data_IF_151704537896
#
_entry.id   IF_151704537896
#
_cell.length_a   1.000
_cell.length_b   1.000
_cell.length_c   1.000
_cell.angle_alpha   90.00
_cell.angle_beta   90.00
_cell.angle_gamma   90.00
#
_symmetry.space_group_name_H-M   'P 1'
#
loop_
_entity.id
_entity.type
_entity.pdbx_description
1 polymer ?
#
# COMPACT_ATOMS: atom_id res chain seq x y z
N UNK A 1 -8.33 -3.15 4.71
CA UNK A 1 -8.51 -3.01 3.30
C UNK A 1 -7.23 -3.55 2.82
N UNK A 2 -7.39 -4.00 1.61
CA UNK A 2 -6.21 -4.78 1.06
C UNK A 2 -5.13 -3.33 0.54
N UNK A 3 -3.55 -3.43 1.11
CA UNK A 3 -2.78 -2.46 0.30
C UNK A 3 -1.92 -3.52 -0.79
N UNK A 4 -2.35 -3.45 -1.96
CA UNK A 4 -1.08 -3.81 -3.13
C UNK A 4 -1.51 -3.12 -4.27
N UNK A 5 -0.49 -2.75 -4.57
CA UNK A 5 0.10 -1.96 -6.11
C UNK A 5 -0.14 -2.96 -7.51
N UNK A 6 -0.22 -2.38 -8.50
CA UNK A 6 -0.19 -3.51 -10.05
C UNK A 6 1.21 -3.45 -9.72
N UNK A 7 1.22 -4.86 -10.86
CA UNK A 7 2.53 -5.56 -10.79
C UNK A 7 3.38 -4.52 -11.89
N UNK A 8 4.75 -4.39 -11.87
CA UNK A 8 6.04 -3.36 -12.49
C UNK A 8 5.65 -3.16 -14.07
N UNK A 9 5.11 -4.35 -14.14
CA UNK A 9 5.14 -4.83 -15.96
C UNK A 9 3.49 -3.77 -16.62
N UNK A 10 2.65 -4.01 -15.81
CA UNK A 10 1.68 -3.15 -16.12
C UNK A 10 2.05 -1.70 -16.52
N UNK A 11 2.49 -1.32 -15.49
CA UNK A 11 3.02 0.43 -15.43
C UNK A 11 4.21 0.49 -16.50
N UNK A 12 5.14 -0.35 -16.84
CA UNK A 12 6.43 0.11 -18.03
C UNK A 12 5.16 -0.49 -19.50
N UNK A 13 4.09 -1.70 -19.55
CA UNK A 13 3.32 -1.74 -20.84
C UNK A 13 2.49 -0.38 -21.03
N UNK A 14 2.06 0.65 -20.05
CA UNK A 14 1.62 2.07 -19.97
C UNK A 14 2.31 3.07 -20.75
N UNK A 15 3.56 2.77 -20.21
CA UNK A 15 4.19 3.66 -20.89
C UNK A 15 4.84 3.38 -22.41
N UNK A 16 5.05 2.04 -22.25
CA UNK A 16 5.23 1.64 -23.87
C UNK A 16 4.13 2.30 -24.19
N UNK A 17 2.92 1.93 -24.43
CA UNK A 17 1.84 2.46 -24.70
C UNK A 17 1.89 3.84 -24.83
N UNK A 18 2.43 4.69 -24.63
CA UNK A 18 2.60 5.85 -24.50
C UNK A 18 1.66 7.09 -23.99
N UNK A 19 2.09 6.01 -22.80
CA UNK A 19 1.54 6.73 -21.20
C UNK A 19 2.46 7.65 -20.74
N UNK A 20 3.53 8.15 -20.91
CA UNK A 20 4.88 8.89 -21.20
C UNK A 20 4.66 9.27 -19.30
N UNK A 21 5.88 9.15 -18.65
CA UNK A 21 6.11 9.36 -17.03
C UNK A 21 4.88 8.48 -16.07
N UNK A 22 4.62 7.24 -17.01
CA UNK A 22 3.87 6.24 -16.06
C UNK A 22 4.70 4.85 -16.02
N UNK A 23 6.01 4.88 -16.45
CA UNK A 23 6.73 3.43 -15.88
C UNK A 23 6.89 3.50 -13.90
N UNK A 24 6.98 1.63 -13.83
CA UNK A 24 7.05 1.86 -12.83
C UNK A 24 8.37 2.83 -11.68
N UNK A 25 9.25 3.06 -12.32
CA UNK A 25 10.58 3.44 -11.55
C UNK A 25 9.54 5.18 -11.51
N UNK A 26 9.08 5.38 -12.52
CA UNK A 26 8.56 6.72 -12.38
C UNK A 26 7.19 6.78 -11.35
N UNK A 27 6.42 5.99 -11.33
CA UNK A 27 5.25 6.18 -10.70
C UNK A 27 5.38 5.34 -9.11
N UNK A 28 6.64 4.92 -8.66
CA UNK A 28 7.10 4.24 -7.02
C UNK A 28 7.41 5.68 -6.32
N UNK A 29 8.29 6.70 -7.10
CA UNK A 29 8.10 8.02 -5.77
C UNK A 29 6.61 8.22 -5.27
N UNK A 30 5.56 8.41 -6.05
CA UNK A 30 4.52 8.63 -5.79
C UNK A 30 3.88 7.57 -4.91
N UNK A 31 4.16 5.95 -4.79
CA UNK A 31 3.53 5.59 -3.85
C UNK A 31 4.17 5.11 -2.80
N UNK A 32 5.51 6.01 -2.41
CA UNK A 32 6.07 6.28 -1.57
C UNK A 32 6.13 7.51 -0.97
N UNK A 33 5.43 8.47 -1.41
CA UNK A 33 5.04 9.66 -0.93
C UNK A 33 3.49 9.72 -0.60
N UNK A 34 2.26 8.75 -1.09
CA UNK A 34 1.60 8.71 -0.93
C UNK A 34 1.44 7.50 0.58
N UNK A 35 2.50 7.11 1.07
CA UNK A 35 2.49 5.78 1.78
C UNK A 35 3.02 6.58 3.33
N UNK A 36 2.33 6.05 4.63
CA UNK A 36 2.92 6.19 5.61
C UNK A 36 2.69 4.61 6.46
N UNK A 37 3.73 3.86 6.00
CA UNK A 37 4.12 2.38 6.45
C UNK A 37 4.99 2.33 7.73
N UNK A 38 3.73 1.66 9.11
CA UNK A 38 4.40 1.66 9.82
C UNK A 38 4.71 0.31 10.62
N UNK A 39 5.04 -0.34 9.47
CA UNK A 39 5.58 -2.10 10.05
C UNK A 39 7.44 -1.54 9.23
N UNK A 40 8.09 -1.41 10.53
CA UNK A 40 9.25 -0.76 10.31
C UNK A 40 10.32 -1.61 9.28
N UNK A 41 10.09 -2.95 9.12
CA UNK A 41 10.59 -4.07 8.40
C UNK A 41 10.35 -3.97 6.88
N UNK A 42 9.14 -3.12 6.48
CA UNK A 42 9.09 -3.16 5.02
C UNK A 42 9.21 -1.51 4.50
N UNK A 43 9.84 -0.79 5.29
CA UNK A 43 10.36 0.47 4.90
C UNK A 43 11.88 0.32 4.44
N UNK A 44 12.82 -0.63 4.93
CA UNK A 44 13.89 -1.06 4.53
C UNK A 44 14.30 -1.17 2.76
N UNK A 45 13.15 -1.88 2.88
CA UNK A 45 13.24 -2.65 1.02
C UNK A 45 13.54 -1.75 -0.12
N UNK A 46 13.26 -0.44 0.53
CA UNK A 46 12.94 0.63 -0.78
C UNK A 46 12.18 1.59 -1.86
N UNK A 47 11.09 0.21 -1.08
CA UNK A 47 9.80 -0.22 -1.80
C UNK A 47 8.53 0.99 -1.28
N UNK A 48 8.64 1.27 -0.15
CA UNK A 48 7.58 1.78 0.86
C UNK A 48 8.28 2.97 1.17
N UNK A 49 7.10 4.02 1.75
CA UNK A 49 7.16 5.46 2.05
C UNK A 49 6.57 4.92 3.54
N UNK A 50 7.26 6.38 4.06
CA UNK A 50 6.77 7.49 5.66
C UNK A 50 6.53 8.44 5.72
N UNK A 51 5.54 8.77 6.48
CA UNK A 51 5.34 10.43 6.50
C UNK A 51 4.42 10.96 5.40
N UNK A 52 3.79 9.96 4.80
CA UNK A 52 2.55 10.10 3.68
C UNK A 52 1.42 10.29 4.60
N UNK A 53 0.55 10.64 3.82
CA UNK A 53 -1.04 10.57 4.06
C UNK A 53 -2.03 9.35 4.77
N UNK A 54 -1.40 8.26 3.91
CA UNK A 54 -2.24 7.13 3.67
C UNK A 54 -1.26 6.16 5.31
N UNK A 55 -1.82 5.84 6.11
CA UNK A 55 -1.29 5.06 7.27
C UNK A 55 -1.83 3.38 6.78
N UNK A 56 -0.46 2.60 6.75
CA UNK A 56 -0.51 1.41 6.03
C UNK A 56 -0.16 0.64 7.03
N UNK A 57 -0.31 -0.59 7.80
CA UNK A 57 0.64 -2.03 8.43
C UNK A 57 -0.42 -2.60 8.47
N UNK A 58 0.07 -3.88 9.08
CA UNK A 58 -0.37 -5.17 9.60
C UNK A 58 -1.68 -5.12 10.18
N UNK A 59 -2.90 -5.67 9.97
CA UNK A 59 -3.82 -5.71 10.51
C UNK A 59 -3.77 -6.45 12.06
N UNK A 60 -4.12 -5.82 12.91
CA UNK A 60 -4.17 -6.13 14.29
C UNK A 60 -4.24 -7.41 14.68
N UNK A 61 -5.55 -8.11 13.92
CA UNK A 61 -6.02 -9.28 14.11
C UNK A 61 -5.05 -10.47 13.26
N UNK A 62 -4.42 -11.13 13.60
CA UNK A 62 -3.44 -12.15 13.56
C UNK A 62 -4.37 -13.84 13.28
N UNK A 63 -4.39 -14.13 12.28
CA UNK A 63 -5.78 -15.43 12.19
C UNK A 63 -4.44 -16.86 12.48
N UNK A 64 -4.63 -17.56 13.35
CA UNK A 64 -4.28 -19.01 12.67
C UNK A 64 -3.90 -19.55 11.38
N UNK A 65 -5.01 -19.17 10.60
CA UNK A 65 -5.20 -19.78 9.11
C UNK A 65 -3.87 -19.19 8.39
N UNK A 66 -3.80 -17.94 8.73
CA UNK A 66 -2.32 -17.52 8.15
C UNK A 66 -1.25 -17.67 8.36
N UNK A 67 -1.04 -18.19 9.36
CA UNK A 67 0.36 -18.97 9.82
C UNK A 67 0.53 -20.34 8.91
N UNK A 68 -0.50 -20.76 9.27
CA UNK A 68 -0.80 -22.32 8.63
C UNK A 68 -0.17 -22.07 7.12
N UNK A 69 -1.12 -21.13 6.28
CA UNK A 69 -1.10 -21.03 4.71
C UNK A 69 0.14 -20.71 4.56
N UNK A 70 1.19 -19.38 5.45
CA UNK A 70 2.50 -19.10 5.38
C UNK A 70 3.54 -20.23 5.33
N UNK A 71 3.29 -21.12 5.98
CA UNK A 71 4.20 -22.49 6.79
C UNK A 71 3.79 -23.25 5.98
N UNK A 72 2.76 -23.72 5.41
CA UNK A 72 2.95 -24.56 4.07
C UNK A 72 2.92 -24.51 2.53
N UNK A 73 3.37 -22.94 2.44
CA UNK A 73 3.97 -22.19 1.38
C UNK A 73 5.36 -22.77 1.57
N UNK A 74 6.11 -22.04 2.70
CA UNK A 74 7.52 -22.62 2.90
C UNK A 74 7.96 -23.92 2.76
N UNK A 75 7.00 -24.90 3.28
CA UNK A 75 7.73 -26.64 2.87
C UNK A 75 7.42 -26.72 1.51
N UNK A 76 6.41 -25.83 0.79
CA UNK A 76 6.23 -26.14 -0.71
C UNK A 76 7.75 -25.78 -1.44
N UNK A 77 8.14 -24.55 -0.74
CA UNK A 77 9.84 -24.09 -1.04
C UNK A 77 8.95 -23.34 -2.00
N UNK A 78 7.80 -22.12 -1.52
CA UNK A 78 7.38 -21.12 -1.80
C UNK A 78 8.34 -20.09 -0.95
N UNK A 79 8.57 -18.66 -1.48
CA UNK A 79 9.26 -17.71 -1.12
C UNK A 79 7.57 -16.81 -0.09
N UNK A 80 8.13 -16.29 0.86
CA UNK A 80 7.54 -15.57 1.18
C UNK A 80 8.25 -14.16 1.61
N UNK A 81 7.76 -13.00 1.04
CA UNK A 81 8.08 -11.85 0.92
C UNK A 81 7.37 -10.35 0.99
N UNK A 82 7.28 -9.25 0.06
CA UNK A 82 6.60 -8.24 -0.09
C UNK A 82 5.96 -7.77 -1.04
N UNK A 83 4.70 -8.32 -1.49
CA UNK A 83 3.81 -8.06 -2.45
C UNK A 83 3.86 -6.84 -2.89
N UNK A 84 4.95 -5.41 -2.74
CA UNK A 84 4.78 -4.48 -3.22
C UNK A 84 6.75 -4.12 -3.54
N UNK A 85 7.10 -5.17 -3.17
CA UNK A 85 8.26 -5.08 -3.26
C UNK A 85 9.15 -5.88 -4.83
N UNK A 86 10.07 -5.69 -4.80
CA UNK A 86 10.53 -6.70 -5.55
C UNK A 86 9.97 -7.28 -6.45
N UNK A 87 9.66 -8.56 -5.92
CA UNK A 87 9.42 -9.62 -6.57
C UNK A 87 7.54 -9.50 -6.41
N UNK A 88 7.16 -9.78 -7.73
CA UNK A 88 5.72 -9.85 -7.86
C UNK A 88 4.78 -11.25 -7.63
N UNK A 89 5.81 -12.44 -7.70
CA UNK A 89 5.06 -13.78 -7.35
C UNK A 89 5.48 -14.66 -5.84
N UNK A 90 4.80 -14.78 -4.99
CA UNK A 90 4.91 -15.77 -3.86
C UNK A 90 3.49 -15.72 -3.21
N UNK A 91 4.26 -15.65 -1.80
CA UNK A 91 3.51 -15.66 -0.84
C UNK A 91 3.77 -14.32 0.04
N UNK A 92 2.70 -13.98 0.52
CA UNK A 92 3.04 -12.36 1.78
C UNK A 92 2.64 -12.32 2.89
N UNK A 93 2.64 -11.72 3.69
CA UNK A 93 2.22 -11.25 4.97
C UNK A 93 1.43 -10.02 4.31
N UNK A 94 0.56 -10.01 4.36
CA UNK A 94 -0.64 -8.56 3.46
C UNK A 94 -1.05 -7.61 4.47
N UNK A 95 -0.49 -6.40 4.21
CA UNK A 95 -0.37 -5.06 4.89
C UNK A 95 -1.77 -4.41 4.23
N UNK A 96 -2.45 -3.52 5.36
CA UNK A 96 -3.53 -2.83 4.96
C UNK A 96 -3.95 -1.36 5.53
N UNK A 97 -4.72 -0.73 4.30
CA UNK A 97 -4.73 0.93 4.59
C UNK A 97 -4.99 1.17 5.80
N UNK A 98 -4.38 1.00 7.70
CA UNK A 98 -5.12 0.99 8.43
C UNK A 98 -4.64 2.14 9.16
N UNK A 99 -5.42 2.98 10.28
CA UNK A 99 -4.94 3.78 11.29
C UNK A 99 -5.79 3.56 12.31
N UNK A 100 -4.92 3.55 13.50
CA UNK A 100 -5.57 3.51 15.16
C UNK A 100 -6.49 1.94 14.90
N UNK A 101 -6.20 0.90 14.09
CA UNK A 101 -7.31 -0.20 14.27
C UNK A 101 -8.34 0.13 13.51
N UNK A 102 -8.42 1.73 12.71
CA UNK A 102 -9.28 1.57 11.90
C UNK A 102 -9.49 1.50 9.96
N UNK A 103 -10.40 2.08 9.25
CA UNK A 103 -9.94 2.13 8.13
C UNK A 103 -9.05 3.22 7.68
N UNK A 104 -8.29 3.77 6.82
CA UNK A 104 -7.59 4.49 6.68
C UNK A 104 -8.45 5.40 5.17
N UNK A 105 -9.26 5.79 5.23
CA UNK A 105 -10.00 6.15 3.68
C UNK A 105 -9.51 7.79 3.40
N UNK A 106 -9.46 7.64 2.30
CA UNK A 106 -9.07 9.19 1.23
C UNK A 106 -9.47 10.06 2.46
N UNK A 107 -10.43 10.38 2.71
CA UNK A 107 -11.09 11.61 3.55
C UNK A 107 -10.64 11.24 4.66
N UNK A 108 -10.40 10.04 5.41
CA UNK A 108 -9.33 10.22 6.72
C UNK A 108 -7.96 10.92 6.46
N UNK A 109 -7.32 10.33 5.49
CA UNK A 109 -6.05 10.36 4.89
C UNK A 109 -5.67 12.28 4.26
N UNK A 110 -7.04 12.47 3.65
CA UNK A 110 -6.23 13.32 3.09
C UNK A 110 -7.20 15.12 3.22
N UNK A 111 -8.54 14.80 3.33
CA UNK A 111 -9.53 15.83 4.05
C UNK A 111 -9.77 16.33 5.61
N UNK A 112 -9.81 14.92 5.88
CA UNK A 112 -9.86 15.74 7.19
C UNK A 112 -8.66 16.07 7.87
N UNK A 113 -7.85 16.00 7.80
CA UNK A 113 -6.28 16.71 8.03
C UNK A 113 -6.12 18.11 7.70
N UNK A 114 -7.18 18.72 7.02
CA UNK A 114 -6.81 19.50 5.89
C UNK A 114 -8.05 20.13 5.78
N UNK A 115 -9.26 19.82 6.22
CA UNK A 115 -10.52 20.67 6.44
C UNK A 115 -10.51 22.18 7.25
N UNK A 116 -10.00 22.90 7.95
CA UNK A 116 -9.56 23.89 8.21
C UNK A 116 -9.18 24.74 7.26
N UNK A 117 -8.82 24.19 5.79
CA UNK A 117 -8.16 25.35 4.96
C UNK A 117 -8.95 26.45 4.44
N UNK A 118 -8.80 27.36 4.48
CA UNK A 118 -9.44 28.96 3.96
C UNK A 118 -10.24 28.58 2.11
N UNK A 119 -8.80 27.81 1.58
CA UNK A 119 -8.64 27.48 0.39
C UNK A 119 -9.39 26.04 -0.35
N UNK A 120 -10.25 25.44 0.90
CA UNK A 120 -10.84 24.07 0.10
C UNK A 120 -12.22 24.46 0.79
N UNK A 121 -13.20 24.08 -0.02
CA UNK A 121 -14.91 23.88 0.41
C UNK A 121 -14.89 22.30 -0.11
N UNK A 122 -16.02 21.85 1.23
CA UNK A 122 -16.31 20.09 1.29
C UNK A 122 -17.76 20.49 1.28
N UNK A 123 -18.60 20.23 -0.03
CA UNK A 123 -19.93 20.09 -0.08
C UNK A 123 -20.35 18.62 0.09
N UNK A 124 -21.20 17.89 1.23
CA UNK A 124 -21.76 16.77 0.68
C UNK A 124 -22.87 16.98 0.33
N UNK A 125 -23.67 15.43 0.21
CA UNK A 125 -24.79 15.46 -0.51
C UNK A 125 -26.16 15.41 0.83
N UNK A 126 -27.12 15.58 0.44
CA UNK A 126 -28.15 15.36 1.62
C UNK A 126 -28.20 13.49 2.62
N UNK A 127 -28.46 14.39 3.62
CA UNK A 127 -28.42 13.49 4.61
C UNK A 127 -29.64 12.45 4.54
#
# INVERSE_FOLDING_TARGET
MLNLRGNKKNYDDWAAHGAHGWSYNEVLRYFKKLEDNTDAEYVKNGYHGTGGPVTVSKPPYDSELKSAVLEAAEEKGYRIGDINGPDATGFYDLQATVRDGQRCSAAKAYLAPNDHKENLDIVSGPS
#
